data_IF_574938791707
#
_entry.id   IF_574938791707
#
_cell.length_a   1.000
_cell.length_b   1.000
_cell.length_c   1.000
_cell.angle_alpha   90.00
_cell.angle_beta   90.00
_cell.angle_gamma   90.00
#
_symmetry.space_group_name_H-M   'P 1'
#
loop_
_entity.id
_entity.type
_entity.pdbx_description
1 polymer ?
#
# COMPACT_ATOMS: atom_id res chain seq x y z
N UNK A 1 28.34 17.26 -10.46
CA UNK A 1 26.95 16.69 -9.71
C UNK A 1 26.54 15.51 -9.48
N UNK A 2 26.94 14.48 -9.73
CA UNK A 2 25.90 13.30 -9.97
C UNK A 2 24.86 12.70 -9.09
N UNK A 3 23.54 12.71 -9.75
CA UNK A 3 22.63 12.37 -8.96
C UNK A 3 22.77 11.02 -8.59
N UNK A 4 22.90 10.58 -7.51
CA UNK A 4 22.98 9.65 -6.78
C UNK A 4 21.46 8.90 -7.59
N UNK A 5 21.78 7.82 -8.11
CA UNK A 5 20.41 7.08 -8.40
C UNK A 5 19.66 6.20 -7.24
N UNK A 6 18.13 6.75 -7.22
CA UNK A 6 17.20 5.92 -6.14
C UNK A 6 17.35 4.94 -6.34
N UNK A 7 18.19 3.78 -6.49
CA UNK A 7 18.26 2.02 -6.74
C UNK A 7 19.06 1.71 -5.97
N UNK A 8 19.28 2.18 -4.63
CA UNK A 8 20.08 1.49 -3.86
C UNK A 8 18.67 0.44 -2.71
N UNK A 9 17.89 0.25 -2.97
CA UNK A 9 17.09 -0.51 -1.96
C UNK A 9 16.63 -1.73 -2.96
N UNK A 10 17.06 -2.96 -2.54
CA UNK A 10 16.98 -4.31 -3.25
C UNK A 10 15.27 -4.43 -3.15
N UNK A 11 14.36 -4.80 -4.82
CA UNK A 11 13.79 -5.23 -4.76
C UNK A 11 12.55 -6.52 -4.15
N UNK A 12 11.61 -6.57 -3.48
CA UNK A 12 11.28 -7.36 -2.30
C UNK A 12 10.81 -8.64 -3.09
N UNK A 13 10.64 -9.76 -2.41
CA UNK A 13 10.27 -11.26 -2.69
C UNK A 13 8.82 -11.44 -3.08
N UNK A 14 8.33 -12.08 -4.04
CA UNK A 14 6.66 -12.37 -4.24
C UNK A 14 6.04 -12.39 -2.64
N UNK A 15 6.44 -13.13 -1.96
CA UNK A 15 6.22 -13.64 -0.17
C UNK A 15 6.04 -11.72 0.64
N UNK A 16 7.32 -10.98 0.28
CA UNK A 16 7.16 -9.94 0.69
C UNK A 16 6.01 -8.79 0.27
N UNK A 17 6.02 -8.99 -0.92
CA UNK A 17 4.65 -8.02 -1.61
C UNK A 17 3.87 -8.75 -0.84
N UNK A 18 2.95 -9.78 -1.14
CA UNK A 18 2.18 -10.21 -0.72
C UNK A 18 1.67 -10.22 1.03
N UNK A 19 2.82 -10.62 1.72
CA UNK A 19 2.77 -9.89 2.98
C UNK A 19 2.12 -8.14 3.62
N UNK A 20 2.39 -7.65 2.71
CA UNK A 20 2.29 -6.12 2.71
C UNK A 20 1.43 -5.48 1.92
N UNK A 21 1.13 -6.32 1.05
CA UNK A 21 -0.50 -5.85 0.56
C UNK A 21 -1.50 -6.53 1.80
N UNK A 22 -1.39 -7.82 2.19
CA UNK A 22 -2.49 -8.11 2.97
C UNK A 22 -2.68 -7.47 4.05
N UNK A 23 -1.47 -6.72 4.79
CA UNK A 23 -1.39 -5.83 5.58
C UNK A 23 -1.98 -4.81 5.27
N UNK A 24 -1.44 -3.94 4.04
CA UNK A 24 -1.99 -2.92 4.07
C UNK A 24 -3.81 -2.77 3.21
N UNK A 25 -4.36 -3.81 2.74
CA UNK A 25 -5.50 -4.38 2.58
C UNK A 25 -6.68 -4.66 3.46
N UNK A 26 -6.15 -5.07 4.94
CA UNK A 26 -6.70 -5.42 5.94
C UNK A 26 -6.70 -4.20 7.07
N UNK A 27 -5.46 -3.53 7.16
CA UNK A 27 -6.06 -2.32 8.01
C UNK A 27 -6.38 -0.69 7.36
N UNK A 28 -6.96 -1.01 5.64
CA UNK A 28 -7.80 -0.13 4.49
C UNK A 28 -9.37 -0.94 5.27
N UNK A 29 -9.07 -2.27 5.41
CA UNK A 29 -10.62 -3.01 5.84
C UNK A 29 -11.28 -2.67 6.56
N UNK A 30 -10.16 -2.91 7.59
CA UNK A 30 -10.77 -2.26 9.41
C UNK A 30 -11.11 -0.99 9.46
N UNK A 31 -10.33 0.10 8.77
CA UNK A 31 -10.53 1.39 8.99
C UNK A 31 -12.41 1.66 8.25
N UNK A 32 -12.15 0.97 6.91
CA UNK A 32 -13.56 1.06 5.91
C UNK A 32 -14.59 0.43 7.33
N UNK A 33 -14.57 -0.36 7.88
CA UNK A 33 -15.47 -1.48 8.06
C UNK A 33 -16.95 -0.78 8.85
N UNK A 34 -16.17 0.71 9.65
CA UNK A 34 -18.01 1.29 9.63
C UNK A 34 -18.62 1.69 8.52
N UNK A 35 -18.05 2.14 7.07
CA UNK A 35 -18.70 2.67 6.01
C UNK A 35 -19.56 1.40 5.21
N UNK A 36 -19.27 -0.61 5.57
CA UNK A 36 -20.18 -0.81 4.88
C UNK A 36 -20.69 -1.24 5.25
N UNK A 37 -22.01 -1.16 3.72
CA UNK A 37 -23.26 -1.29 4.12
C UNK A 37 -23.29 -2.60 3.62
N UNK A 38 -24.76 -2.89 4.12
CA UNK A 38 -25.18 -4.59 4.13
C UNK A 38 -26.52 -4.21 3.10
N UNK A 39 -26.15 -5.48 2.60
CA UNK A 39 -26.96 -5.94 0.90
C UNK A 39 -28.87 -5.53 1.23
N UNK A 40 -28.63 -4.25 0.35
CA UNK A 40 -30.23 -3.53 0.16
C UNK A 40 -29.92 -2.46 0.70
N UNK A 41 -29.20 -1.46 1.54
CA UNK A 41 -29.20 -0.40 2.30
C UNK A 41 -29.06 0.34 1.26
N UNK A 42 -29.82 1.58 1.38
CA UNK A 42 -29.25 2.72 1.09
C UNK A 42 -27.91 3.57 0.93
N UNK A 43 -27.42 3.95 0.04
CA UNK A 43 -25.79 4.52 -0.13
C UNK A 43 -26.04 5.55 1.12
N UNK A 44 -25.09 6.02 1.62
CA UNK A 44 -24.31 6.88 2.37
C UNK A 44 -24.29 8.46 1.77
N UNK A 45 -25.16 9.13 2.56
CA UNK A 45 -25.39 10.61 2.12
C UNK A 45 -24.25 11.08 1.73
N UNK A 46 -24.47 11.51 0.22
CA UNK A 46 -23.62 12.42 -0.02
C UNK A 46 -23.18 13.98 0.50
N UNK A 47 -21.69 13.70 0.55
CA UNK A 47 -20.98 14.54 0.96
C UNK A 47 -20.68 14.32 2.80
N UNK A 48 -21.91 13.06 2.96
CA UNK A 48 -21.69 12.97 5.07
C UNK A 48 -19.78 12.08 5.16
N UNK A 49 -19.80 12.34 6.19
CA UNK A 49 -18.68 12.06 6.60
C UNK A 49 -17.93 10.25 6.04
N UNK A 50 -18.95 9.57 6.26
CA UNK A 50 -18.74 7.87 6.20
C UNK A 50 -19.05 7.72 4.52
N UNK A 51 -19.42 8.48 3.91
CA UNK A 51 -19.53 8.63 2.06
C UNK A 51 -18.08 9.22 2.03
N UNK A 52 -17.40 9.92 2.18
CA UNK A 52 -15.88 10.30 2.29
C UNK A 52 -15.21 9.51 2.77
N UNK A 53 -15.50 8.87 3.65
CA UNK A 53 -14.39 7.61 4.58
C UNK A 53 -14.14 6.31 3.38
N UNK A 54 -15.97 6.19 2.81
CA UNK A 54 -15.55 4.55 2.06
C UNK A 54 -14.78 5.16 1.00
N UNK A 55 -14.95 6.66 0.09
CA UNK A 55 -14.41 6.76 -0.94
C UNK A 55 -12.71 6.66 -0.94
N UNK A 56 -12.54 7.07 -0.21
CA UNK A 56 -11.08 7.13 0.39
C UNK A 56 -10.32 5.84 0.45
N UNK A 57 -10.93 5.14 1.22
CA UNK A 57 -10.60 3.62 1.37
C UNK A 57 -10.47 2.63 0.60
N UNK A 58 -11.69 2.94 -0.54
CA UNK A 58 -12.17 2.53 -1.93
C UNK A 58 -11.01 3.05 -3.15
N UNK A 59 -10.32 3.78 -2.69
CA UNK A 59 -9.13 4.74 -3.70
C UNK A 59 -8.16 3.93 -3.76
N UNK A 60 -7.63 4.22 -1.93
CA UNK A 60 -6.24 3.81 -1.26
C UNK A 60 -6.41 1.84 -1.68
N UNK A 61 -7.57 1.03 -1.58
CA UNK A 61 -7.58 -0.25 -1.84
C UNK A 61 -7.21 -0.25 -3.57
N UNK A 62 -7.64 0.31 -4.82
CA UNK A 62 -7.11 0.50 -5.79
C UNK A 62 -5.97 0.84 -6.39
N UNK A 63 -5.57 1.85 -5.82
CA UNK A 63 -4.26 2.02 -5.61
C UNK A 63 -2.89 0.74 -5.06
N UNK A 64 -3.22 0.46 -4.12
CA UNK A 64 -2.42 -0.29 -3.75
C UNK A 64 -2.69 -1.88 -4.77
N UNK A 65 -3.99 -2.16 -4.61
CA UNK A 65 -3.89 -3.67 -5.53
C UNK A 65 -3.46 -2.88 -7.12
N UNK A 66 -3.76 -1.84 -7.42
CA UNK A 66 -2.50 -1.66 -9.00
C UNK A 66 -1.06 -1.48 -8.71
N UNK A 67 -0.43 -1.17 -8.20
CA UNK A 67 1.08 -0.98 -7.70
C UNK A 67 1.22 -2.96 -7.24
N UNK A 68 0.48 -3.22 -6.19
CA UNK A 68 1.61 -4.76 -6.57
C UNK A 68 1.19 -5.69 -7.54
N UNK A 69 -0.12 -5.43 -8.53
CA UNK A 69 0.13 -5.87 -9.73
C UNK A 69 1.22 -5.96 -10.66
N UNK A 70 1.08 -4.48 -10.77
CA UNK A 70 2.51 -4.04 -11.79
C UNK A 70 3.56 -4.83 -10.97
N UNK A 71 4.01 -4.85 -9.67
CA UNK A 71 5.33 -5.54 -9.21
C UNK A 71 5.54 -6.69 -9.06
N UNK A 72 3.90 -7.65 -9.29
CA UNK A 72 4.33 -9.01 -9.69
C UNK A 72 4.51 -9.17 -10.95
N UNK A 73 3.85 -8.67 -11.82
CA UNK A 73 4.37 -8.52 -13.26
C UNK A 73 5.65 -8.74 -13.98
N UNK A 74 6.12 -7.29 -12.91
CA UNK A 74 7.60 -7.27 -13.45
C UNK A 74 8.54 -8.36 -12.95
N UNK A 75 8.17 -8.54 -11.31
CA UNK A 75 9.00 -9.83 -10.68
C UNK A 75 8.51 -10.86 -11.39
N UNK A 76 8.04 -11.61 -12.14
CA UNK A 76 6.89 -12.61 -13.30
C UNK A 76 7.98 -12.28 -14.44
N UNK A 77 8.31 -11.94 -14.54
CA UNK A 77 9.41 -11.49 -16.28
C UNK A 77 10.48 -11.45 -15.96
N UNK A 78 11.14 -11.86 -14.71
CA UNK A 78 12.26 -12.20 -14.49
C UNK A 78 13.79 -10.95 -14.35
N UNK A 79 12.82 -9.93 -15.21
CA UNK A 79 13.70 -8.50 -15.23
C UNK A 79 13.24 -7.44 -14.71
N UNK A 80 12.70 -7.28 -13.47
CA UNK A 80 12.33 -6.36 -12.63
C UNK A 80 13.22 -5.12 -13.20
N UNK A 81 11.92 -4.27 -13.67
CA UNK A 81 12.78 -2.66 -14.39
C UNK A 81 12.57 -1.46 -13.09
N UNK A 82 12.54 -0.25 -13.72
CA UNK A 82 12.46 0.93 -13.04
C UNK A 82 11.02 1.16 -12.48
N UNK A 83 10.16 0.24 -13.42
CA UNK A 83 8.50 0.40 -12.58
C UNK A 83 8.68 -0.71 -11.57
N UNK A 84 9.50 -1.43 -11.47
CA UNK A 84 9.45 -2.62 -10.30
C UNK A 84 9.96 -1.50 -8.80
N UNK A 85 10.75 -0.72 -9.11
CA UNK A 85 11.72 -0.29 -8.10
C UNK A 85 10.67 0.96 -7.43
N UNK A 86 9.94 1.96 -8.73
CA UNK A 86 8.96 3.04 -8.34
C UNK A 86 7.50 2.43 -7.90
N UNK A 87 7.08 1.22 -8.15
CA UNK A 87 6.22 0.55 -7.28
C UNK A 87 6.06 0.01 -5.73
N UNK A 88 7.47 -0.78 -5.87
CA UNK A 88 8.08 -0.91 -4.52
C UNK A 88 8.13 0.30 -3.49
N UNK A 89 9.23 1.34 -3.70
CA UNK A 89 8.86 2.81 -2.88
C UNK A 89 7.76 3.25 -2.79
N UNK A 90 6.90 3.01 -3.69
CA UNK A 90 5.34 3.65 -3.56
C UNK A 90 4.28 3.17 -2.38
N UNK A 91 5.15 1.73 -2.47
CA UNK A 91 3.74 0.66 -1.34
C UNK A 91 4.59 0.83 0.17
N UNK A 92 5.71 0.99 0.13
CA UNK A 92 6.78 1.64 1.40
C UNK A 92 6.89 3.05 1.69
N UNK A 93 5.92 4.03 0.83
CA UNK A 93 5.90 5.41 0.84
C UNK A 93 4.36 4.86 1.94
N UNK A 94 3.49 4.73 1.40
CA UNK A 94 2.17 4.29 2.09
C UNK A 94 2.20 3.64 3.45
N UNK A 95 3.21 2.97 3.46
CA UNK A 95 2.83 1.85 4.75
C UNK A 95 3.67 2.60 5.71
N UNK A 96 4.21 3.90 5.63
CA UNK A 96 4.69 4.91 6.44
C UNK A 96 3.58 4.98 7.44
N UNK A 97 2.31 5.31 6.69
CA UNK A 97 1.24 5.44 7.47
C UNK A 97 0.57 4.83 9.08
N UNK A 98 1.39 3.86 8.93
CA UNK A 98 1.07 2.18 9.46
C UNK A 98 2.63 2.07 10.83
N UNK A 99 3.64 2.73 10.18
CA UNK A 99 5.02 2.72 10.79
C UNK A 99 5.01 2.27 12.65
N UNK A 100 3.96 2.61 13.35
CA UNK A 100 3.55 2.28 14.48
C UNK A 100 2.53 1.42 14.90
N UNK A 101 2.25 0.68 13.87
CA UNK A 101 0.94 -0.56 13.96
C UNK A 101 1.78 -1.80 14.73
N UNK A 102 1.37 -2.40 15.44
CA UNK A 102 2.17 -3.82 16.19
C UNK A 102 2.08 -4.66 15.41
N UNK A 103 1.22 -4.83 13.80
CA UNK A 103 0.81 -6.29 13.16
C UNK A 103 1.88 -5.59 12.17
N UNK A 104 2.51 -4.72 11.83
CA UNK A 104 3.44 -4.28 10.44
C UNK A 104 4.61 -5.31 10.92
N UNK A 105 4.71 -5.41 9.31
CA UNK A 105 5.68 -7.02 9.51
C UNK A 105 7.04 -6.46 10.03
N UNK A 106 7.79 -7.17 10.43
CA UNK A 106 9.13 -6.44 11.11
C UNK A 106 10.29 -6.28 10.11
N UNK A 107 10.08 -7.23 8.97
CA UNK A 107 11.35 -6.52 7.71
C UNK A 107 10.80 -5.42 7.38
N UNK A 108 9.80 -5.05 7.53
CA UNK A 108 9.77 -3.48 6.70
C UNK A 108 10.24 -2.36 7.38
N UNK A 109 10.76 -2.72 8.70
CA UNK A 109 11.35 -1.28 9.75
C UNK A 109 12.60 -1.06 8.96
N UNK A 110 13.09 -1.81 8.76
CA UNK A 110 14.56 -1.61 8.11
C UNK A 110 14.62 -0.91 6.85
N UNK A 111 13.16 -1.34 5.78
CA UNK A 111 13.09 -0.46 4.77
C UNK A 111 12.12 0.37 4.76
N UNK A 112 11.60 1.21 5.87
CA UNK A 112 11.13 2.51 5.99
C UNK A 112 12.07 3.67 5.83
N UNK A 113 11.41 4.49 4.85
CA UNK A 113 12.40 5.79 5.36
C UNK A 113 12.60 6.70 6.64
N UNK A 114 14.16 7.05 6.77
CA UNK A 114 13.90 7.61 8.61
C UNK A 114 13.19 8.75 8.43
N UNK A 115 12.52 8.86 9.96
CA UNK A 115 11.67 9.61 10.04
C UNK A 115 12.37 11.19 10.29
N UNK A 116 11.71 12.20 9.43
CA UNK A 116 12.25 13.25 8.95
C UNK A 116 12.44 13.60 10.95
N UNK A 117 13.40 14.18 11.24
CA UNK A 117 13.48 15.05 12.93
C UNK A 117 12.57 16.22 13.09
#
# INVERSE_FOLDING_TARGET
MIVSSRFGRSLPTRDQVIALRDFIHGRTYAAAAPTIRLNGEPPHAPGSVLARVAEVNGALYEVTSHLCRRLYDELESGHPGPIAHASWDSLLTIIVAWREDPELPDWVDGLLPVKPR
#
